data_IF_853307885675
#
_entry.id   IF_853307885675
#
_cell.length_a   1.000
_cell.length_b   1.000
_cell.length_c   1.000
_cell.angle_alpha   90.00
_cell.angle_beta   90.00
_cell.angle_gamma   90.00
#
_symmetry.space_group_name_H-M   'P 1'
#
loop_
_entity.id
_entity.type
_entity.pdbx_description
1 polymer ?
#
# COMPACT_ATOMS: atom_id res chain seq x y z
N UNK A 1 -5.59 2.04 -17.87
CA UNK A 1 -6.28 2.71 -17.65
C UNK A 1 -5.82 2.52 -15.83
N UNK A 2 -6.14 4.13 -15.24
CA UNK A 2 -5.24 3.90 -14.08
C UNK A 2 -6.62 3.77 -13.35
N UNK A 3 -6.02 3.10 -11.69
CA UNK A 3 -7.11 2.93 -10.91
C UNK A 3 -6.95 4.11 -10.11
N UNK A 4 -8.27 4.10 -9.27
CA UNK A 4 -8.04 5.72 -8.13
C UNK A 4 -7.34 4.73 -6.83
N UNK A 5 -6.64 5.53 -5.96
CA UNK A 5 -6.18 5.26 -4.95
C UNK A 5 -6.48 5.58 -3.89
N UNK A 6 -6.84 4.87 -2.82
CA UNK A 6 -7.47 5.42 -1.82
C UNK A 6 -7.28 5.12 -0.59
N UNK A 7 -6.81 5.74 0.10
CA UNK A 7 -6.09 5.34 1.84
C UNK A 7 -6.99 5.28 3.12
N UNK A 8 -6.80 3.97 3.81
CA UNK A 8 -7.53 3.84 4.90
C UNK A 8 -6.38 4.63 5.99
N UNK A 9 -7.56 4.90 6.58
CA UNK A 9 -7.36 6.30 7.87
C UNK A 9 -5.53 5.69 8.68
N UNK A 10 -5.53 4.87 8.59
CA UNK A 10 -4.16 4.20 9.23
C UNK A 10 -3.26 4.09 8.33
N UNK A 11 -3.57 4.16 6.86
CA UNK A 11 -2.05 4.55 5.82
C UNK A 11 -1.86 6.46 6.10
N UNK A 12 -2.86 6.47 5.55
CA UNK A 12 -3.37 8.12 5.69
C UNK A 12 -2.67 8.54 6.77
N UNK A 13 -2.75 8.67 8.10
CA UNK A 13 -2.20 8.73 8.89
C UNK A 13 -0.53 8.67 8.98
N UNK A 14 -0.45 7.13 8.47
CA UNK A 14 1.31 7.15 8.39
C UNK A 14 2.08 8.24 7.38
N UNK A 15 1.47 8.70 6.08
CA UNK A 15 1.71 9.49 5.20
C UNK A 15 2.38 10.64 5.81
N UNK A 16 0.78 11.40 6.50
CA UNK A 16 0.74 12.44 7.58
C UNK A 16 1.89 12.84 8.26
N UNK A 17 2.36 11.80 8.96
CA UNK A 17 3.28 11.72 9.84
C UNK A 17 4.94 11.12 9.56
N UNK A 18 4.84 10.79 7.97
CA UNK A 18 6.45 10.58 7.73
C UNK A 18 6.83 11.78 7.66
N UNK A 19 8.49 11.45 7.04
CA UNK A 19 9.16 12.37 7.45
C UNK A 19 8.96 12.75 5.21
N UNK A 20 9.20 14.33 5.15
CA UNK A 20 8.77 14.60 4.17
C UNK A 20 9.52 13.43 2.66
N UNK A 21 10.59 13.54 2.85
CA UNK A 21 11.16 12.74 1.48
C UNK A 21 10.77 11.01 1.76
N UNK A 22 10.03 11.09 2.65
CA UNK A 22 9.84 9.22 2.74
C UNK A 22 7.94 9.13 1.71
N UNK A 23 7.52 10.42 2.50
CA UNK A 23 6.04 10.39 2.02
C UNK A 23 5.85 10.89 0.38
N UNK A 24 7.25 11.64 0.05
CA UNK A 24 6.93 11.74 -1.31
C UNK A 24 7.48 10.67 -2.36
N UNK A 25 8.49 9.95 -1.61
CA UNK A 25 9.03 8.31 -2.44
C UNK A 25 7.85 7.55 -2.46
N UNK A 26 6.92 7.14 -1.28
CA UNK A 26 5.61 6.69 -1.14
C UNK A 26 4.45 6.80 -1.79
N UNK A 27 4.50 8.24 -1.88
CA UNK A 27 3.22 8.93 -2.88
C UNK A 27 3.88 8.40 -4.58
N UNK A 28 4.92 8.52 -4.65
CA UNK A 28 5.55 8.43 -6.03
C UNK A 28 5.03 7.01 -6.49
N UNK A 29 5.40 6.00 -5.64
CA UNK A 29 5.11 5.07 -5.73
C UNK A 29 3.95 4.70 -6.19
N UNK A 30 3.20 5.09 -5.28
CA UNK A 30 1.40 4.45 -5.59
C UNK A 30 0.82 5.08 -6.71
N UNK A 31 1.36 6.34 -6.93
CA UNK A 31 0.78 6.78 -8.37
C UNK A 31 1.15 5.83 -9.45
N UNK A 32 2.32 5.42 -9.16
CA UNK A 32 2.89 4.60 -10.34
C UNK A 32 2.19 2.39 -10.31
N UNK A 33 2.32 2.43 -8.92
CA UNK A 33 0.90 1.57 -8.44
C UNK A 33 -0.56 1.67 -9.31
N UNK A 34 -1.05 2.49 -9.06
CA UNK A 34 -2.30 2.81 -9.24
C UNK A 34 -2.66 2.76 -11.10
N UNK A 35 -1.31 2.54 -11.90
CA UNK A 35 -1.03 2.28 -13.77
C UNK A 35 -1.56 0.63 -13.73
N UNK A 36 -0.92 -0.25 -12.98
CA UNK A 36 -0.24 -1.33 -12.62
C UNK A 36 -0.79 -1.55 -11.29
N UNK A 37 -1.86 -2.01 -11.02
CA UNK A 37 -0.99 -2.52 -9.66
C UNK A 37 -0.99 -4.38 -9.32
N UNK A 38 -1.76 -5.19 -10.28
CA UNK A 38 -0.69 -6.47 -10.45
C UNK A 38 0.42 -6.32 -10.66
N UNK A 39 1.60 -6.11 -11.45
CA UNK A 39 2.22 -5.81 -11.97
C UNK A 39 3.63 -5.63 -10.73
N UNK A 40 3.54 -4.40 -10.17
CA UNK A 40 4.09 -3.95 -9.63
C UNK A 40 4.24 -4.00 -8.22
N UNK A 41 3.11 -4.78 -7.52
CA UNK A 41 3.10 -5.25 -6.20
C UNK A 41 3.32 -6.83 -6.35
N UNK A 42 3.36 -7.97 -4.81
CA UNK A 42 3.55 -9.09 -4.97
C UNK A 42 1.79 -9.60 -4.11
N UNK A 43 1.24 -10.13 -4.93
CA UNK A 43 0.19 -11.48 -3.70
C UNK A 43 0.78 -11.82 -2.74
N UNK A 44 0.39 -11.48 -1.68
CA UNK A 44 0.43 -12.20 -0.56
C UNK A 44 -0.30 -13.60 -0.35
N UNK A 45 0.54 -14.89 -0.43
CA UNK A 45 -0.16 -16.18 -0.24
C UNK A 45 -1.32 -16.46 0.43
N UNK A 46 -2.47 -17.08 0.03
CA UNK A 46 -3.84 -17.51 0.53
C UNK A 46 -4.54 -15.98 1.07
N UNK A 47 -4.35 -14.66 0.16
CA UNK A 47 -5.09 -13.63 0.67
C UNK A 47 -5.44 -12.90 -0.58
N UNK A 48 -6.48 -12.14 -0.22
CA UNK A 48 -6.76 -10.71 -1.33
C UNK A 48 -5.83 -10.10 -1.05
N UNK A 49 -4.61 -9.81 -0.63
CA UNK A 49 -3.89 -8.97 -0.11
C UNK A 49 -2.42 -8.86 -0.89
N UNK A 50 -1.99 -7.42 -1.20
CA UNK A 50 -1.00 -7.13 -2.07
C UNK A 50 -0.01 -6.49 -1.21
N UNK A 51 1.01 -6.97 -1.84
CA UNK A 51 2.29 -5.98 -1.10
C UNK A 51 3.40 -4.95 -2.14
N UNK A 52 3.61 -3.78 -1.54
CA UNK A 52 4.63 -3.33 -2.75
C UNK A 52 5.71 -3.11 -1.47
N UNK A 53 7.02 -3.25 -1.85
CA UNK A 53 8.11 -2.64 -1.21
C UNK A 53 8.55 -1.05 -2.03
N UNK A 54 9.16 -0.33 -0.53
CA UNK A 54 9.01 0.86 -0.76
C UNK A 54 10.12 0.92 -0.02
N UNK A 55 11.89 0.82 -0.36
CA UNK A 55 12.99 0.68 0.48
C UNK A 55 12.90 -0.47 1.53
N UNK A 56 12.95 0.12 2.63
CA UNK A 56 12.36 -0.70 4.10
C UNK A 56 11.13 -0.60 4.31
N UNK A 57 10.42 -0.02 3.50
CA UNK A 57 9.27 0.08 3.99
C UNK A 57 8.19 -0.75 3.29
N UNK A 58 7.18 -0.95 3.62
CA UNK A 58 6.13 -1.95 3.14
C UNK A 58 4.37 -1.62 2.44
N UNK A 59 4.07 -1.87 1.77
CA UNK A 59 2.63 -0.98 2.09
C UNK A 59 2.05 -2.32 1.50
N UNK A 60 0.67 -2.18 2.28
CA UNK A 60 -0.28 -3.26 2.06
C UNK A 60 -1.57 -3.45 1.06
N UNK A 61 -1.72 -3.45 0.25
CA UNK A 61 -3.29 -2.78 -0.70
C UNK A 61 -4.01 -4.02 -0.72
N UNK A 62 -5.30 -3.69 -1.23
CA UNK A 62 -6.09 -4.30 -1.88
C UNK A 62 -6.73 -3.89 -3.13
N UNK A 63 -6.81 -4.94 -4.11
CA UNK A 63 -7.21 -4.44 -5.81
C UNK A 63 -8.64 -5.18 -5.50
N UNK A 64 -9.33 -3.64 -6.22
CA UNK A 64 -11.04 -3.79 -6.12
C UNK A 64 -11.52 -3.30 -7.85
N UNK A 65 -11.21 -4.60 -8.41
CA UNK A 65 -11.51 -4.12 -9.92
C UNK A 65 -12.81 -3.94 -10.06
N UNK A 66 -13.88 -4.31 -9.28
CA UNK A 66 -15.40 -3.81 -9.94
C UNK A 66 -15.37 -2.16 -9.90
N UNK A 67 -14.54 -1.57 -9.12
CA UNK A 67 -14.91 0.02 -8.77
C UNK A 67 -13.50 0.68 -9.18
N UNK A 68 -12.11 0.12 -10.13
CA UNK A 68 -10.71 0.34 -10.02
C UNK A 68 -10.66 0.97 -9.45
N UNK A 69 -10.17 0.48 -8.72
CA UNK A 69 -9.70 0.83 -6.71
C UNK A 69 -8.38 0.68 -6.40
N UNK A 70 -7.66 0.96 -5.96
CA UNK A 70 -6.52 0.43 -5.29
C UNK A 70 -6.56 0.83 -3.69
N UNK A 71 -6.95 -0.06 -2.80
CA UNK A 71 -7.27 0.34 -1.21
C UNK A 71 -5.97 0.16 -0.44
N UNK A 72 -5.21 1.30 -0.11
CA UNK A 72 -4.51 1.43 0.85
C UNK A 72 -4.30 0.73 2.00
N UNK A 73 -4.24 -0.22 2.96
CA UNK A 73 -4.70 -0.60 4.04
C UNK A 73 -3.68 -0.46 4.92
N UNK A 74 -2.57 -0.65 4.94
CA UNK A 74 -1.60 -0.44 5.75
C UNK A 74 -0.26 0.05 5.31
N UNK A 75 0.72 0.87 5.81
CA UNK A 75 2.01 1.68 5.47
C UNK A 75 3.21 1.01 6.80
N UNK A 76 3.87 0.24 6.66
CA UNK A 76 4.84 0.67 7.62
C UNK A 76 6.29 0.21 7.97
N UNK A 77 6.96 -0.15 8.68
CA UNK A 77 8.70 -0.79 8.25
C UNK A 77 8.36 -2.19 8.02
N UNK A 78 8.98 -2.92 7.09
CA UNK A 78 9.28 -4.20 6.69
C UNK A 78 9.15 -5.06 7.73
N UNK A 79 9.67 -4.70 8.92
CA UNK A 79 9.93 -5.75 10.05
C UNK A 79 8.91 -5.86 10.94
N UNK A 80 7.78 -4.59 10.87
CA UNK A 80 6.57 -4.28 11.72
C UNK A 80 5.20 -4.76 11.10
N UNK A 81 4.94 -4.10 9.83
CA UNK A 81 4.08 -3.93 9.48
C UNK A 81 2.73 -5.51 8.92
N UNK A 82 3.67 -6.63 9.20
CA UNK A 82 3.14 -7.81 8.89
C UNK A 82 1.84 -7.98 10.37
N UNK A 83 3.37 -7.75 11.31
CA UNK A 83 2.59 -8.26 12.78
C UNK A 83 1.44 -7.09 12.78
N UNK A 84 1.71 -5.36 12.44
CA UNK A 84 0.82 -4.65 12.65
C UNK A 84 -0.89 -5.25 11.78
N UNK A 85 -0.30 -5.97 10.78
CA UNK A 85 -1.78 -5.85 9.61
C UNK A 85 -2.23 -7.40 10.01
N UNK A 86 -1.47 -8.02 10.83
CA UNK A 86 -2.20 -9.36 10.99
C UNK A 86 -3.11 -9.20 12.79
N UNK A 87 -3.04 -7.87 13.18
CA UNK A 87 -3.93 -7.68 14.26
C UNK A 87 -4.91 -7.43 14.07
N UNK A 88 -5.03 -6.15 12.66
CA UNK A 88 -6.57 -5.94 11.98
C UNK A 88 -7.55 -7.26 11.41
N UNK A 89 -6.39 -8.10 11.50
CA UNK A 89 -7.39 -9.31 10.92
C UNK A 89 -8.07 -10.20 12.12
#
# INVERSE_FOLDING_TARGET
MSFGVFLHPKAARFLKKADPSLGRKIREDLAELADSPEEKGERLIHSPFWRLRVGDYRVIYEIDREHSRVIILFIGHGRDVYDEFSRLL
#
